data_IF_073375280513
#
_entry.id   IF_073375280513
#
_cell.length_a   1.000
_cell.length_b   1.000
_cell.length_c   1.000
_cell.angle_alpha   90.00
_cell.angle_beta   90.00
_cell.angle_gamma   90.00
#
_symmetry.space_group_name_H-M   'P 1'
#
loop_
_entity.id
_entity.type
_entity.pdbx_description
1 polymer ?
#
# COMPACT_ATOMS: atom_id res chain seq x y z
N UNK A 1 25.45 -27.50 -53.81
CA UNK A 1 25.85 -27.12 -52.77
C UNK A 1 24.83 -26.50 -51.67
N UNK A 2 24.10 -26.97 -51.17
CA UNK A 2 22.88 -26.87 -50.43
C UNK A 2 23.20 -26.70 -48.83
N UNK A 3 23.40 -24.89 -48.25
CA UNK A 3 23.67 -24.20 -46.92
C UNK A 3 22.25 -24.42 -46.14
N UNK A 4 22.35 -25.55 -44.98
CA UNK A 4 21.28 -25.58 -43.87
C UNK A 4 21.58 -24.61 -43.63
N UNK A 5 20.41 -23.41 -42.78
CA UNK A 5 20.04 -22.08 -41.86
C UNK A 5 19.79 -22.93 -40.84
N UNK A 6 20.75 -23.17 -39.79
CA UNK A 6 20.20 -23.46 -38.65
C UNK A 6 19.26 -21.86 -37.91
N UNK A 7 17.94 -22.35 -37.52
CA UNK A 7 17.65 -21.44 -37.17
C UNK A 7 17.71 -21.93 -35.55
N UNK A 8 18.42 -20.48 -34.47
CA UNK A 8 18.48 -20.58 -33.54
C UNK A 8 17.09 -20.16 -32.80
N UNK A 9 16.57 -21.24 -31.94
CA UNK A 9 15.83 -20.96 -30.90
C UNK A 9 16.25 -20.43 -30.05
N UNK A 10 15.76 -19.54 -29.45
CA UNK A 10 16.49 -18.66 -28.09
C UNK A 10 15.29 -18.76 -27.16
N UNK A 11 15.74 -20.07 -26.69
CA UNK A 11 14.51 -20.62 -25.62
C UNK A 11 15.72 -19.48 -24.28
N UNK A 12 14.70 -18.51 -23.77
CA UNK A 12 15.01 -18.01 -22.80
C UNK A 12 14.91 -18.72 -21.48
N UNK A 13 15.91 -19.16 -21.03
CA UNK A 13 16.31 -20.01 -19.68
C UNK A 13 14.63 -19.79 -18.43
N UNK A 14 13.44 -20.49 -18.40
CA UNK A 14 12.16 -19.86 -17.64
C UNK A 14 12.92 -20.47 -16.18
N UNK A 15 12.92 -19.38 -15.45
CA UNK A 15 12.99 -19.28 -14.00
C UNK A 15 11.82 -19.81 -12.74
N UNK A 16 12.22 -21.06 -12.72
CA UNK A 16 10.74 -21.86 -11.98
C UNK A 16 10.73 -20.73 -10.95
N UNK A 17 11.50 -20.52 -10.30
CA UNK A 17 11.74 -19.44 -8.80
C UNK A 17 10.54 -18.73 -8.77
N UNK A 18 10.58 -17.77 -9.84
CA UNK A 18 9.83 -16.51 -9.94
C UNK A 18 8.49 -16.05 -10.04
N UNK A 19 7.96 -17.30 -10.62
CA UNK A 19 6.48 -17.42 -11.61
C UNK A 19 5.57 -16.85 -10.38
N UNK A 20 5.21 -16.62 -9.37
CA UNK A 20 4.66 -16.17 -8.02
C UNK A 20 4.35 -14.49 -8.19
N UNK A 21 6.35 -14.07 -8.27
CA UNK A 21 6.06 -12.47 -8.44
C UNK A 21 5.65 -12.31 -9.59
N UNK A 22 6.16 -12.85 -11.00
CA UNK A 22 5.50 -12.26 -12.55
C UNK A 22 3.96 -12.74 -12.34
N UNK A 23 3.51 -13.49 -11.63
CA UNK A 23 2.00 -13.38 -11.25
C UNK A 23 1.55 -12.26 -11.09
N UNK A 24 2.32 -11.55 -9.68
CA UNK A 24 1.95 -10.71 -8.89
C UNK A 24 2.36 -9.49 -9.44
N UNK A 25 3.01 -9.02 -10.18
CA UNK A 25 3.32 -8.04 -11.01
C UNK A 25 2.63 -8.04 -12.52
N UNK A 26 2.29 -8.98 -12.92
CA UNK A 26 1.22 -8.80 -14.30
C UNK A 26 0.02 -8.38 -13.14
N UNK A 27 -0.65 -9.17 -12.27
CA UNK A 27 -1.83 -9.11 -11.63
C UNK A 27 -2.00 -7.31 -11.50
N UNK A 28 -0.72 -6.67 -10.83
CA UNK A 28 -0.95 -5.03 -10.62
C UNK A 28 -0.82 -4.54 -11.56
N UNK A 29 -0.40 -4.94 -12.50
CA UNK A 29 -0.54 -4.50 -13.97
C UNK A 29 -2.21 -4.19 -14.17
N UNK A 30 -2.30 -5.34 -14.07
CA UNK A 30 -3.90 -5.65 -14.99
C UNK A 30 -5.00 -4.92 -14.20
N UNK A 31 -4.86 -4.92 -12.57
CA UNK A 31 -5.70 -4.43 -11.78
C UNK A 31 -5.54 -2.80 -11.75
N UNK A 32 -4.46 -1.98 -12.50
CA UNK A 32 -4.11 -0.54 -12.74
C UNK A 32 -5.35 0.00 -13.97
N UNK A 33 -5.55 -0.99 -15.15
CA UNK A 33 -5.54 -1.29 -16.49
C UNK A 33 -7.26 -1.54 -16.25
N UNK A 34 -7.54 -2.49 -15.65
CA UNK A 34 -9.19 -3.38 -15.60
C UNK A 34 -9.76 -3.21 -14.59
N UNK A 35 -9.49 -3.20 -13.64
CA UNK A 35 -9.84 -3.51 -12.25
C UNK A 35 -9.86 -4.62 -11.87
N UNK A 36 -10.33 -4.59 -10.79
CA UNK A 36 -10.38 -6.56 -10.17
C UNK A 36 -10.94 -6.84 -10.77
N UNK A 37 -12.14 -7.36 -10.82
CA UNK A 37 -12.84 -8.11 -11.69
C UNK A 37 -12.62 -8.77 -12.77
N UNK A 38 -11.57 -8.25 -13.63
CA UNK A 38 -11.61 -8.51 -15.06
C UNK A 38 -10.09 -9.51 -14.67
N UNK A 39 -9.23 -9.50 -13.42
CA UNK A 39 -8.48 -10.20 -13.37
C UNK A 39 -8.62 -11.47 -13.40
N UNK A 40 -7.72 -12.46 -14.21
CA UNK A 40 -8.20 -14.27 -13.79
C UNK A 40 -6.38 -14.98 -14.01
N UNK A 41 -6.45 -15.64 -12.98
CA UNK A 41 -5.31 -16.34 -13.24
C UNK A 41 -5.06 -17.09 -14.35
N UNK A 42 -6.18 -17.47 -15.16
CA UNK A 42 -5.49 -18.49 -16.41
C UNK A 42 -5.27 -16.97 -17.70
N UNK A 43 -5.39 -16.19 -17.66
CA UNK A 43 -5.36 -15.22 -18.33
C UNK A 43 -3.88 -14.88 -18.34
N UNK A 44 -3.48 -14.44 -16.95
CA UNK A 44 -2.28 -14.10 -16.41
C UNK A 44 -1.20 -15.24 -16.83
N UNK A 45 -1.88 -16.73 -16.90
CA UNK A 45 -0.82 -17.84 -17.41
C UNK A 45 -0.38 -17.67 -18.96
N UNK A 46 -1.05 -17.55 -19.43
CA UNK A 46 -1.20 -16.99 -20.53
C UNK A 46 -0.46 -15.98 -21.16
N UNK A 47 -0.36 -14.68 -20.57
CA UNK A 47 0.33 -13.73 -20.83
C UNK A 47 2.24 -14.02 -20.39
N UNK A 48 2.12 -15.15 -19.26
CA UNK A 48 3.11 -15.42 -18.60
C UNK A 48 3.94 -16.40 -19.39
N UNK A 49 2.94 -17.02 -20.15
CA UNK A 49 4.09 -17.83 -21.38
C UNK A 49 3.51 -19.38 -20.53
N UNK A 50 2.80 -19.35 -19.29
CA UNK A 50 2.86 -20.85 -18.60
C UNK A 50 1.25 -21.71 -18.79
N UNK A 51 1.59 -22.90 -18.45
CA UNK A 51 0.32 -23.70 -18.36
C UNK A 51 -0.82 -23.16 -17.67
N UNK A 52 -1.61 -23.28 -17.96
CA UNK A 52 -2.87 -22.30 -17.25
C UNK A 52 -3.28 -23.22 -15.89
N UNK A 53 -2.49 -24.19 -15.44
CA UNK A 53 -2.95 -24.95 -14.17
C UNK A 53 -1.36 -24.91 -13.32
N UNK A 54 -0.25 -23.87 -13.81
CA UNK A 54 0.62 -23.59 -12.71
C UNK A 54 0.78 -22.54 -12.14
N UNK A 55 -0.70 -21.18 -11.85
CA UNK A 55 -1.23 -20.50 -10.97
C UNK A 55 -1.39 -21.03 -9.90
N UNK A 56 -2.17 -22.31 -10.14
CA UNK A 56 -3.11 -22.37 -8.99
C UNK A 56 -2.02 -23.86 -7.89
N UNK A 57 -0.66 -23.59 -8.05
CA UNK A 57 0.26 -23.96 -7.22
C UNK A 57 0.87 -22.90 -6.37
N UNK A 58 1.11 -21.78 -6.46
CA UNK A 58 0.38 -20.35 -5.72
C UNK A 58 -0.30 -19.87 -5.34
N UNK A 59 -1.47 -19.87 -5.58
CA UNK A 59 -2.70 -19.35 -5.81
C UNK A 59 -3.63 -19.93 -5.63
N UNK A 60 -4.45 -20.33 -4.65
CA UNK A 60 -5.65 -21.22 -4.84
C UNK A 60 -6.60 -21.02 -5.86
N UNK A 61 -6.94 -19.32 -6.03
CA UNK A 61 -8.28 -19.05 -6.57
C UNK A 61 -7.61 -17.45 -7.05
N UNK A 62 -8.54 -16.92 -7.44
CA UNK A 62 -8.71 -15.46 -7.48
C UNK A 62 -8.59 -14.41 -6.05
N UNK A 63 -8.58 -14.64 -5.21
CA UNK A 63 -9.25 -13.89 -4.19
C UNK A 63 -7.90 -14.19 -3.40
N UNK A 64 -7.23 -15.20 -3.33
CA UNK A 64 -5.49 -15.09 -2.66
C UNK A 64 -4.94 -14.90 -3.76
N UNK A 65 -4.67 -14.68 -4.91
CA UNK A 65 -3.92 -13.81 -5.75
C UNK A 65 -4.58 -12.35 -5.53
N UNK A 66 -5.58 -11.95 -5.54
CA UNK A 66 -5.47 -10.27 -5.00
C UNK A 66 -5.44 -10.51 -3.12
N UNK A 67 -5.72 -10.93 -2.24
CA UNK A 67 -5.25 -11.37 -0.82
C UNK A 67 -3.67 -10.96 -1.16
N UNK A 68 -2.60 -11.35 -2.08
CA UNK A 68 -1.47 -11.82 -1.75
C UNK A 68 -0.57 -10.59 -2.49
N UNK A 69 -1.86 -9.66 -2.99
CA UNK A 69 -1.29 -8.54 -4.38
C UNK A 69 -1.76 -7.10 -3.17
N UNK A 70 -2.31 -7.19 -2.86
CA UNK A 70 -3.26 -6.21 -1.13
C UNK A 70 -1.99 -6.26 -0.17
N UNK A 71 -1.29 -7.20 -0.16
CA UNK A 71 -0.24 -7.76 1.02
C UNK A 71 0.95 -7.11 0.23
N UNK A 72 1.20 -7.07 -0.84
CA UNK A 72 2.24 -6.14 -0.97
C UNK A 72 1.99 -4.59 -0.92
N UNK A 73 1.04 -3.74 -1.54
CA UNK A 73 0.25 -3.42 -1.01
C UNK A 73 0.83 -2.68 0.29
N UNK A 74 0.42 -3.25 1.10
CA UNK A 74 0.74 -2.91 2.82
C UNK A 74 2.07 -3.08 3.10
N UNK A 75 2.78 -3.95 2.24
CA UNK A 75 4.57 -4.10 2.59
C UNK A 75 5.29 -2.41 1.86
N UNK A 76 4.58 -2.23 0.83
CA UNK A 76 5.33 -1.15 0.55
C UNK A 76 4.86 0.41 0.93
N UNK A 77 3.32 0.22 1.46
CA UNK A 77 2.73 1.12 2.31
C UNK A 77 3.16 1.53 3.43
N UNK A 78 4.23 -0.02 4.38
CA UNK A 78 4.90 0.52 5.50
C UNK A 78 5.98 0.77 5.14
N UNK A 79 6.99 0.11 4.21
CA UNK A 79 8.20 0.90 3.92
C UNK A 79 8.26 2.18 3.73
N UNK A 80 7.60 2.79 2.61
CA UNK A 80 7.55 4.66 2.52
C UNK A 80 6.95 5.68 3.60
N UNK A 81 6.21 4.62 4.82
CA UNK A 81 5.99 5.28 5.73
C UNK A 81 7.07 5.40 6.76
N UNK A 82 7.47 3.87 6.94
CA UNK A 82 8.83 4.05 7.66
C UNK A 82 9.84 4.77 7.62
N UNK A 83 10.46 4.70 5.97
CA UNK A 83 11.37 5.44 5.18
C UNK A 83 11.39 7.33 5.90
N UNK A 84 9.70 7.35 5.44
CA UNK A 84 9.91 9.07 6.01
C UNK A 84 9.71 9.24 7.43
N UNK A 85 9.31 8.59 8.14
CA UNK A 85 9.79 8.68 9.68
C UNK A 85 11.00 8.81 10.34
N UNK A 86 11.78 7.40 8.98
CA UNK A 86 13.11 7.60 9.68
C UNK A 86 14.22 8.51 9.45
N UNK A 87 13.93 9.42 8.63
CA UNK A 87 14.56 10.70 8.34
C UNK A 87 14.28 12.11 9.21
N UNK A 88 13.33 11.64 10.12
CA UNK A 88 13.49 12.47 11.24
C UNK A 88 13.50 11.79 12.50
N UNK A 89 14.20 12.83 13.73
CA UNK A 89 14.11 12.77 14.90
C UNK A 89 12.95 12.76 15.99
N UNK A 90 12.24 13.81 16.04
CA UNK A 90 11.33 14.51 16.66
C UNK A 90 10.04 13.71 16.39
N UNK A 91 9.05 13.39 16.94
CA UNK A 91 7.95 12.58 16.58
C UNK A 91 7.11 13.10 16.07
N UNK A 92 6.82 14.44 16.04
CA UNK A 92 5.86 15.71 15.67
C UNK A 92 6.34 15.44 13.75
N UNK A 93 7.70 15.45 13.72
CA UNK A 93 7.75 15.80 12.19
C UNK A 93 8.05 13.97 12.00
N UNK A 94 7.93 13.20 12.49
CA UNK A 94 7.69 11.64 11.99
C UNK A 94 6.64 11.29 11.53
N UNK A 95 5.32 11.89 11.93
CA UNK A 95 3.70 11.62 12.21
C UNK A 95 3.56 12.42 11.07
N UNK A 96 3.88 13.78 10.80
CA UNK A 96 3.52 14.44 9.58
C UNK A 96 4.16 13.81 7.96
N UNK A 97 5.63 13.39 7.95
CA UNK A 97 6.08 13.04 7.02
C UNK A 97 5.68 11.59 6.90
N UNK A 98 5.18 10.79 7.73
CA UNK A 98 5.10 9.57 7.72
C UNK A 98 3.37 9.70 6.64
N UNK A 99 2.41 10.35 7.47
CA UNK A 99 1.14 10.62 6.94
C UNK A 99 1.07 11.17 5.17
N UNK A 100 2.29 12.23 5.10
CA UNK A 100 2.30 12.55 3.87
C UNK A 100 2.50 11.44 2.56
N UNK A 101 3.59 10.83 3.31
CA UNK A 101 4.17 9.62 2.20
C UNK A 101 3.18 8.27 2.46
N UNK A 102 2.21 8.48 3.31
CA UNK A 102 0.81 7.40 3.20
C UNK A 102 -0.01 8.09 2.32
N UNK A 103 -0.59 9.41 2.05
CA UNK A 103 -1.40 9.87 1.14
C UNK A 103 -0.60 10.15 -0.37
N UNK A 104 0.49 10.03 -0.03
CA UNK A 104 1.37 9.84 -1.92
C UNK A 104 1.07 8.76 -2.57
N UNK A 105 1.86 7.40 -1.25
CA UNK A 105 1.44 6.11 -1.66
C UNK A 105 0.08 5.79 -2.41
N UNK A 106 -1.33 6.13 -1.38
CA UNK A 106 -2.74 6.24 -2.02
C UNK A 106 -3.07 7.19 -3.48
N UNK A 107 -2.18 8.00 -3.43
CA UNK A 107 -2.90 8.92 -5.35
C UNK A 107 -1.80 7.98 -6.34
N UNK A 108 -0.37 7.52 -5.73
CA UNK A 108 0.23 7.20 -7.04
C UNK A 108 -0.85 5.68 -7.23
N UNK A 109 -0.74 4.66 -6.30
CA UNK A 109 -1.37 3.83 -6.37
C UNK A 109 -3.18 3.49 -6.13
N UNK A 110 -3.98 4.58 -7.00
CA UNK A 110 -5.09 4.49 -6.46
C UNK A 110 -6.18 2.97 -6.13
N UNK A 111 -5.86 2.08 -7.64
CA UNK A 111 -6.68 0.88 -7.59
C UNK A 111 -5.98 -0.02 -6.59
N UNK A 112 -5.07 -0.14 -6.51
CA UNK A 112 -4.14 -1.12 -5.66
C UNK A 112 -4.66 -0.96 -4.44
N UNK A 113 -4.74 0.76 -3.73
CA UNK A 113 -4.99 1.33 -2.31
C UNK A 113 -6.93 1.08 -2.25
N UNK A 114 -7.67 0.40 -3.53
CA UNK A 114 -8.78 0.45 -3.42
C UNK A 114 -9.04 -1.20 -3.15
N UNK A 115 -8.00 -2.06 -2.85
CA UNK A 115 -7.72 -3.26 -3.54
C UNK A 115 -7.68 -3.56 -1.80
N UNK A 116 -6.91 -2.63 -1.05
CA UNK A 116 -6.04 -2.77 0.28
C UNK A 116 -7.23 -2.48 1.21
N UNK A 117 -8.16 -1.60 1.05
CA UNK A 117 -9.16 -0.71 2.22
C UNK A 117 -10.47 -1.53 1.60
N UNK A 118 -10.84 -1.76 0.47
CA UNK A 118 -12.30 -1.77 -0.31
C UNK A 118 -12.98 -3.18 -0.10
N UNK A 119 -13.89 -3.18 -0.24
CA UNK A 119 -14.56 -4.25 -0.30
C UNK A 119 -14.71 -5.94 -1.10
N UNK A 120 -13.52 -5.80 -2.67
CA UNK A 120 -12.88 -6.98 -2.96
C UNK A 120 -12.20 -7.73 -2.48
N UNK A 121 -11.87 -7.85 -1.09
CA UNK A 121 -11.65 -9.31 -0.07
C UNK A 121 -12.06 -9.13 0.77
N UNK A 122 -13.24 -10.26 0.75
CA UNK A 122 -14.56 -9.90 1.90
C UNK A 122 -14.10 -9.82 3.31
N UNK A 123 -12.73 -11.01 3.54
CA UNK A 123 -12.43 -11.53 4.80
C UNK A 123 -10.94 -11.38 5.13
N UNK A 124 -10.54 -10.30 5.12
CA UNK A 124 -8.89 -10.10 4.76
C UNK A 124 -8.55 -10.80 6.03
N UNK A 125 -8.63 -10.99 6.71
CA UNK A 125 -8.10 -12.21 8.02
C UNK A 125 -7.96 -13.69 7.65
N UNK A 126 -8.39 -14.22 6.61
CA UNK A 126 -8.64 -14.91 6.26
C UNK A 126 -7.17 -15.45 5.64
N UNK A 127 -6.78 -14.38 5.49
CA UNK A 127 -4.96 -14.39 4.62
C UNK A 127 -4.40 -14.29 5.50
N UNK A 128 -3.60 -14.82 5.99
CA UNK A 128 -2.75 -14.67 6.80
C UNK A 128 -1.70 -13.58 6.48
N UNK A 129 -0.86 -13.79 5.23
CA UNK A 129 -0.05 -12.98 4.69
C UNK A 129 -0.63 -11.62 4.83
N UNK A 130 -2.00 -11.49 4.48
CA UNK A 130 -2.52 -10.23 4.01
C UNK A 130 -2.73 -9.33 5.69
N UNK A 131 -3.51 -10.19 6.53
CA UNK A 131 -3.83 -9.83 7.88
C UNK A 131 -2.17 -9.47 8.52
N UNK A 132 -0.69 -9.54 8.53
CA UNK A 132 0.59 -9.47 8.99
C UNK A 132 1.13 -8.33 8.48
N UNK A 133 1.15 -8.15 6.80
CA UNK A 133 1.17 -7.03 6.09
C UNK A 133 0.42 -5.72 6.86
N UNK A 134 -0.91 -5.77 6.74
CA UNK A 134 -1.77 -4.47 7.42
C UNK A 134 -1.26 -4.38 8.91
N UNK A 135 -1.55 -5.21 9.52
CA UNK A 135 -0.55 -4.88 10.80
C UNK A 135 0.49 -4.31 11.05
N UNK A 136 1.74 -4.76 9.97
CA UNK A 136 3.09 -4.31 10.24
C UNK A 136 3.08 -2.75 9.61
N UNK A 137 1.90 -2.61 8.33
CA UNK A 137 2.12 -1.58 8.09
C UNK A 137 1.50 -0.38 9.16
N UNK A 138 0.48 -0.87 10.10
CA UNK A 138 -0.13 -0.09 11.08
C UNK A 138 0.99 -0.08 12.61
N UNK A 139 1.95 -0.94 12.61
CA UNK A 139 2.40 -0.78 13.62
C UNK A 139 3.56 0.51 13.64
N UNK A 140 3.86 0.84 12.18
CA UNK A 140 4.79 2.49 12.25
C UNK A 140 4.20 3.54 12.80
N UNK A 141 2.65 4.56 12.69
CA UNK A 141 2.34 4.73 13.35
C UNK A 141 1.94 4.70 14.84
N UNK A 142 1.87 3.65 15.09
CA UNK A 142 1.80 3.11 16.54
C UNK A 142 3.14 3.29 17.47
N UNK A 143 4.15 2.99 16.83
CA UNK A 143 5.73 3.21 16.89
C UNK A 143 5.82 4.84 17.27
N UNK A 144 5.71 5.67 16.23
CA UNK A 144 5.65 7.29 16.42
C UNK A 144 4.86 7.36 17.51
N UNK A 145 3.33 7.44 17.63
CA UNK A 145 2.67 7.64 18.86
C UNK A 145 3.42 7.48 20.26
N UNK A 146 3.69 5.70 20.42
CA UNK A 146 4.56 5.39 21.69
C UNK A 146 5.81 6.79 22.18
N UNK A 147 7.08 6.57 20.71
CA UNK A 147 7.37 7.19 20.67
C UNK A 147 7.14 9.03 21.56
N UNK A 148 6.55 9.77 20.50
CA UNK A 148 5.85 11.32 20.92
C UNK A 148 5.20 11.29 22.63
N UNK A 149 4.53 10.00 22.70
CA UNK A 149 4.06 9.83 24.18
C UNK A 149 5.25 9.85 25.28
N UNK A 150 6.05 9.40 25.08
CA UNK A 150 6.99 8.51 26.44
C UNK A 150 8.18 9.37 26.48
N UNK A 151 8.58 10.59 24.99
CA UNK A 151 9.26 11.50 25.49
C UNK A 151 8.42 13.28 25.46
N UNK A 152 7.21 12.96 25.84
CA UNK A 152 6.54 14.01 26.35
C UNK A 152 6.06 14.72 25.24
N UNK A 153 6.28 14.66 24.04
CA UNK A 153 5.90 15.92 22.75
C UNK A 153 4.16 15.68 22.61
N UNK A 154 3.69 14.32 22.63
CA UNK A 154 2.23 13.76 22.55
C UNK A 154 1.90 14.24 23.65
N UNK A 155 0.79 14.26 24.01
CA UNK A 155 -0.49 14.71 25.10
C UNK A 155 -0.45 12.88 25.95
N UNK A 156 -0.22 13.24 27.41
CA UNK A 156 -0.79 11.66 27.79
C UNK A 156 -1.74 10.88 27.57
N UNK A 157 -2.05 10.41 26.27
CA UNK A 157 -2.93 9.51 26.22
C UNK A 157 -3.08 8.17 25.58
N UNK A 158 -3.81 7.17 25.39
CA UNK A 158 -3.79 5.70 25.23
C UNK A 158 -2.98 5.74 23.39
N UNK A 159 -1.84 5.61 23.73
CA UNK A 159 -1.25 5.33 22.08
C UNK A 159 -1.58 4.64 20.75
N UNK A 160 -2.80 3.64 21.53
CA UNK A 160 -3.76 3.26 20.20
C UNK A 160 -4.74 4.10 19.63
N UNK A 161 -5.37 5.00 20.80
CA UNK A 161 -6.34 6.25 20.38
C UNK A 161 -5.59 6.86 19.20
N UNK A 162 -4.11 7.11 19.98
CA UNK A 162 -3.75 8.19 18.94
C UNK A 162 -3.14 7.40 17.46
N UNK A 163 -2.63 6.53 17.66
CA UNK A 163 -2.40 6.24 16.27
C UNK A 163 -3.68 6.35 15.43
N UNK A 164 -4.81 5.10 15.99
CA UNK A 164 -6.07 5.31 15.29
C UNK A 164 -6.74 6.61 14.58
N UNK A 165 -6.38 7.83 15.62
CA UNK A 165 -6.88 8.93 15.08
C UNK A 165 -6.14 9.70 14.07
N UNK A 166 -4.97 9.13 14.13
CA UNK A 166 -3.75 9.86 13.24
C UNK A 166 -4.15 9.04 11.92
N UNK A 167 -4.80 7.78 12.24
CA UNK A 167 -4.42 6.79 10.60
C UNK A 167 -6.06 7.00 10.06
N UNK A 168 -6.93 7.16 10.81
CA UNK A 168 -8.40 7.66 10.09
C UNK A 168 -8.46 8.98 9.76
N UNK A 169 -7.53 9.75 10.14
CA UNK A 169 -7.44 10.85 9.35
C UNK A 169 -6.72 11.20 7.74
N UNK A 170 -5.56 10.20 7.93
CA UNK A 170 -4.67 10.37 6.60
C UNK A 170 -5.47 9.61 5.73
N UNK A 171 -6.44 8.02 5.92
CA UNK A 171 -6.99 7.63 5.19
C UNK A 171 -8.00 8.06 4.84
N UNK A 172 -8.56 8.68 5.44
CA UNK A 172 -10.00 10.01 5.10
C UNK A 172 -9.66 10.96 3.75
N UNK A 173 -8.52 11.40 4.18
CA UNK A 173 -7.76 12.21 2.95
C UNK A 173 -7.13 11.65 1.83
N UNK A 174 -6.90 10.93 1.98
CA UNK A 174 -6.50 9.52 0.49
C UNK A 174 -7.97 9.49 -0.31
N UNK A 175 -8.72 8.72 1.00
CA UNK A 175 -10.01 8.04 0.14
C UNK A 175 -10.57 9.49 -0.58
N UNK A 176 -11.17 10.07 0.33
CA UNK A 176 -11.58 11.74 -0.53
C UNK A 176 -10.53 12.02 -1.81
N UNK A 177 -9.50 12.15 -1.75
CA UNK A 177 -8.40 12.50 -2.88
C UNK A 177 -9.03 11.61 -3.61
N UNK A 178 -9.05 10.25 -4.04
CA UNK A 178 -9.38 9.12 -4.56
C UNK A 178 -10.25 9.06 -5.37
N UNK A 179 -11.40 9.36 -4.54
CA UNK A 179 -13.18 9.72 -5.19
C UNK A 179 -12.99 10.72 -5.88
N UNK A 180 -11.98 11.94 -5.68
CA UNK A 180 -11.96 12.83 -6.35
C UNK A 180 -12.73 14.39 -5.85
N UNK A 181 -12.96 14.10 -4.68
CA UNK A 181 -13.74 15.25 -3.99
C UNK A 181 -13.08 16.31 -3.45
N UNK A 182 -11.97 16.71 -4.06
CA UNK A 182 -10.84 17.56 -3.81
C UNK A 182 -10.43 18.36 -5.32
N UNK A 183 -11.08 17.46 -6.40
CA UNK A 183 -10.93 18.07 -7.49
C UNK A 183 -11.92 19.16 -7.99
N UNK A 184 -12.71 19.88 -7.27
CA UNK A 184 -13.61 21.13 -7.39
C UNK A 184 -12.64 22.15 -6.20
N UNK A 185 -11.57 22.09 -5.96
CA UNK A 185 -10.99 23.25 -5.57
C UNK A 185 -9.22 23.66 -6.45
N UNK A 186 -10.05 23.77 -7.64
CA UNK A 186 -8.68 23.91 -8.42
C UNK A 186 -8.20 25.25 -7.98
N UNK A 187 -7.12 25.65 -7.29
CA UNK A 187 -5.64 26.24 -6.48
C UNK A 187 -4.66 25.40 -5.89
N UNK A 188 -3.43 27.12 -6.40
CA UNK A 188 -1.84 26.43 -6.33
C UNK A 188 -2.05 25.38 -4.83
N UNK A 189 -2.81 25.32 -3.83
CA UNK A 189 -2.97 25.07 -2.90
C UNK A 189 -2.86 23.75 -2.26
N UNK A 190 -2.81 22.61 -3.01
CA UNK A 190 -3.18 21.13 -3.27
C UNK A 190 -2.21 20.34 -1.99
N UNK A 191 -0.80 20.60 -2.50
CA UNK A 191 0.25 20.34 -1.49
C UNK A 191 0.11 20.79 -0.10
N UNK A 192 -0.12 22.05 0.13
CA UNK A 192 -0.44 22.96 1.32
C UNK A 192 -1.63 22.37 1.93
N UNK A 193 -3.12 21.98 1.17
CA UNK A 193 -3.91 21.57 1.79
C UNK A 193 -3.55 20.35 2.88
N UNK A 194 -2.87 19.13 2.49
CA UNK A 194 -2.67 18.39 2.59
C UNK A 194 -1.80 18.77 4.07
N UNK A 195 -0.78 19.12 4.07
CA UNK A 195 0.34 18.99 4.64
C UNK A 195 -0.62 20.14 5.83
N UNK A 196 -1.55 20.96 5.91
CA UNK A 196 -2.12 21.84 6.97
C UNK A 196 -3.27 21.03 7.59
N UNK A 197 -3.75 20.33 7.19
CA UNK A 197 -4.61 19.35 7.59
C UNK A 197 -3.93 18.50 8.41
N UNK A 198 -3.08 17.82 7.98
CA UNK A 198 -2.06 17.04 8.93
C UNK A 198 -1.86 17.91 9.93
N UNK A 199 -1.05 18.84 10.25
CA UNK A 199 -1.12 19.98 10.97
C UNK A 199 -2.03 20.41 11.85
N UNK A 200 -3.25 20.66 11.37
CA UNK A 200 -4.40 20.88 12.19
C UNK A 200 -4.59 19.27 13.31
N UNK A 201 -4.29 17.88 12.56
CA UNK A 201 -4.46 16.89 13.27
C UNK A 201 -3.66 16.74 14.83
N UNK A 202 -2.01 17.09 14.40
CA UNK A 202 -1.12 16.86 15.04
C UNK A 202 -1.13 18.22 16.25
N UNK A 203 -1.48 19.10 16.22
CA UNK A 203 -2.06 20.09 17.04
C UNK A 203 -2.81 19.64 18.10
N UNK A 204 -3.78 18.92 17.90
CA UNK A 204 -4.75 18.08 19.06
C UNK A 204 -4.44 17.54 19.84
N UNK A 205 -3.56 16.70 19.60
CA UNK A 205 -2.08 15.73 19.88
C UNK A 205 -0.92 16.17 20.77
N UNK A 206 -0.63 17.18 20.28
CA UNK A 206 0.54 18.20 21.02
C UNK A 206 0.11 18.53 22.56
N UNK A 207 1.04 18.51 23.26
CA UNK A 207 1.00 18.60 24.91
C UNK A 207 1.38 20.40 24.57
N UNK A 208 0.58 20.51 25.66
CA UNK A 208 0.58 22.54 25.64
C UNK A 208 1.06 22.33 27.04
N UNK A 209 1.42 24.10 27.45
CA UNK A 209 2.36 24.43 28.51
C UNK A 209 1.15 24.22 28.83
N UNK A 210 0.91 23.70 30.27
CA UNK A 210 -0.54 23.49 31.25
C UNK A 210 -0.69 22.29 31.50
N UNK A 211 -0.91 21.17 30.48
CA UNK A 211 -1.24 20.35 30.72
C UNK A 211 -0.52 18.66 31.27
#
# INVERSE_FOLDING_TARGET
>A
MREAVAGVDAHQPYHHGNLRNELLDKALTQLKQVGPDKISLRALAREIGVSQTAPYRHFADKNALLAALAAQGYRELQRVTQEAADAHSDPSHQLCHSGNAYIQFARDNPELYKLMFGPVIACPMDYPELAEAGSSAFQVILNIATKGVSEGVFTDRDVSLIAHAAWSMVHGIASLWIDGMYKCTESSGEKSMILDSLKISLYGILKRDGD
#
